data_IF_667927626107
#
_entry.id   IF_667927626107
#
_cell.length_a   1.000
_cell.length_b   1.000
_cell.length_c   1.000
_cell.angle_alpha   90.00
_cell.angle_beta   90.00
_cell.angle_gamma   90.00
#
_symmetry.space_group_name_H-M   'P 1'
#
loop_
_entity.id
_entity.type
_entity.pdbx_description
1 polymer ?
#
# COMPACT_ATOMS: atom_id res chain seq x y z
N UNK A 1 -10.15 -14.08 28.52
CA UNK A 1 -10.38 -12.90 27.87
C UNK A 1 -9.81 -12.59 27.04
N UNK A 2 -9.73 -12.46 25.49
CA UNK A 2 -9.08 -11.95 24.44
C UNK A 2 -9.31 -10.55 24.22
N UNK A 3 -8.64 -9.33 24.92
CA UNK A 3 -8.17 -8.16 24.51
C UNK A 3 -7.38 -7.36 23.97
N UNK A 4 -7.97 -7.74 22.38
CA UNK A 4 -7.23 -7.02 21.52
C UNK A 4 -8.12 -6.38 20.19
N UNK A 5 -9.25 -5.51 20.82
CA UNK A 5 -9.99 -4.56 19.98
C UNK A 5 -9.36 -3.33 19.37
N UNK A 6 -7.85 -3.09 19.23
CA UNK A 6 -7.45 -2.46 18.30
C UNK A 6 -7.17 -2.90 16.60
N UNK A 7 -7.26 -2.60 15.34
CA UNK A 7 -7.49 -3.14 14.42
C UNK A 7 -6.02 -3.27 14.16
N UNK A 8 -5.66 -4.31 12.75
CA UNK A 8 -4.64 -4.99 12.35
C UNK A 8 -3.94 -4.13 12.29
N UNK A 9 -2.26 -4.42 12.04
CA UNK A 9 -1.18 -3.69 12.07
C UNK A 9 -1.11 -3.05 10.38
N UNK A 10 -1.38 -3.82 9.27
CA UNK A 10 -2.03 -3.29 8.25
C UNK A 10 -2.84 -2.52 8.24
N UNK A 11 -4.28 -2.38 9.31
CA UNK A 11 -5.23 -1.09 8.88
C UNK A 11 -4.60 0.23 9.15
N UNK A 12 -3.69 -0.76 10.62
CA UNK A 12 -3.28 0.80 11.03
C UNK A 12 -2.07 1.95 10.29
N UNK A 13 -1.53 1.21 9.52
CA UNK A 13 -0.41 1.56 8.37
C UNK A 13 -1.46 2.52 7.40
N UNK A 14 -2.77 1.94 6.86
CA UNK A 14 -3.17 2.52 5.86
C UNK A 14 -4.55 3.93 6.11
N UNK A 15 -4.43 3.83 8.02
CA UNK A 15 -5.15 4.68 8.44
C UNK A 15 -3.72 5.61 8.19
N UNK A 16 -3.12 5.14 8.43
CA UNK A 16 -1.69 6.29 8.78
C UNK A 16 -1.60 7.07 7.23
N UNK A 17 -1.42 6.12 6.29
CA UNK A 17 -1.21 6.54 5.02
C UNK A 17 -2.19 7.06 4.23
N UNK A 18 -3.28 7.44 4.75
CA UNK A 18 -4.86 8.34 4.42
C UNK A 18 -4.46 9.89 5.42
N UNK A 19 -4.28 9.55 6.66
CA UNK A 19 -4.04 10.98 7.38
C UNK A 19 -2.59 11.65 6.75
N UNK A 20 -1.43 10.92 6.68
CA UNK A 20 -0.09 11.43 6.12
C UNK A 20 -0.28 11.93 4.52
N UNK A 21 -1.33 11.31 3.71
CA UNK A 21 -1.59 11.71 2.30
C UNK A 21 -2.25 13.33 2.56
N UNK A 22 -3.27 13.54 3.41
CA UNK A 22 -4.15 14.40 3.70
C UNK A 22 -3.65 15.57 4.23
N UNK A 23 -2.91 15.51 5.25
CA UNK A 23 -2.42 16.35 6.25
C UNK A 23 -0.70 16.72 5.58
N UNK A 24 0.14 16.15 5.57
CA UNK A 24 1.46 16.34 5.51
C UNK A 24 1.64 16.39 4.16
N UNK A 25 1.45 15.87 3.40
CA UNK A 25 1.34 15.50 1.79
C UNK A 25 1.05 16.71 0.77
N UNK A 26 -0.24 16.96 0.73
CA UNK A 26 -1.32 18.02 0.50
C UNK A 26 -0.44 19.18 1.24
N UNK A 27 -0.60 19.26 2.41
CA UNK A 27 0.54 20.74 3.00
C UNK A 27 1.52 21.36 2.40
N UNK A 28 2.53 20.31 1.98
CA UNK A 28 3.50 20.51 1.29
C UNK A 28 3.59 21.08 -0.42
N UNK A 29 2.66 20.39 -0.63
CA UNK A 29 1.81 20.91 -2.02
C UNK A 29 1.51 22.08 -2.44
N UNK A 30 0.59 22.43 -1.28
CA UNK A 30 0.16 24.05 -0.81
C UNK A 30 1.39 25.01 -0.25
N UNK A 31 2.20 24.36 0.18
CA UNK A 31 3.17 25.80 0.62
C UNK A 31 4.11 25.86 -0.52
N UNK A 32 4.63 24.71 -1.35
CA UNK A 32 5.83 24.39 -2.09
C UNK A 32 5.90 25.08 -4.00
N UNK A 33 5.60 25.92 -4.55
CA UNK A 33 4.94 26.50 -5.49
C UNK A 33 5.46 25.12 -6.78
N UNK A 34 5.45 24.05 -7.29
CA UNK A 34 5.73 23.30 -7.32
C UNK A 34 5.99 23.23 -8.85
N UNK A 35 5.48 24.41 -9.73
CA UNK A 35 5.80 24.47 -10.99
C UNK A 35 7.45 25.36 -10.82
N UNK A 36 8.06 26.13 -9.82
CA UNK A 36 8.98 26.62 -10.09
C UNK A 36 10.17 26.03 -9.35
N UNK A 37 10.08 24.79 -8.70
CA UNK A 37 11.23 23.91 -8.40
C UNK A 37 11.42 22.74 -9.42
N UNK A 38 13.23 22.85 -9.86
CA UNK A 38 13.59 21.97 -10.61
C UNK A 38 13.09 20.34 -9.63
N UNK A 39 12.74 19.33 -10.23
CA UNK A 39 12.92 18.11 -9.38
C UNK A 39 11.50 17.92 -8.84
N UNK A 40 10.66 18.88 -8.50
CA UNK A 40 9.62 19.39 -7.47
C UNK A 40 8.91 17.95 -7.61
N UNK A 41 7.99 17.44 -8.88
CA UNK A 41 7.37 16.42 -8.74
C UNK A 41 8.01 14.75 -8.65
N UNK A 42 9.66 14.47 -9.06
CA UNK A 42 10.18 13.64 -8.37
C UNK A 42 10.53 13.45 -7.01
N UNK A 43 10.73 14.70 -6.44
CA UNK A 43 10.94 14.38 -4.88
C UNK A 43 8.93 14.38 -4.39
N UNK A 44 7.90 15.05 -5.03
CA UNK A 44 6.93 14.48 -4.83
C UNK A 44 6.83 12.87 -4.26
N UNK A 45 7.14 12.65 -5.18
CA UNK A 45 6.55 11.12 -5.81
C UNK A 45 7.61 10.63 -4.72
N UNK A 46 8.75 10.52 -4.08
CA UNK A 46 9.58 10.01 -3.39
C UNK A 46 8.72 10.54 -1.77
N UNK A 47 8.33 11.46 -2.05
CA UNK A 47 7.80 11.58 0.05
C UNK A 47 6.21 10.75 -0.11
N UNK A 48 5.55 10.78 -1.20
CA UNK A 48 4.33 9.53 -0.78
C UNK A 48 5.00 8.49 -0.65
N UNK A 49 6.52 7.66 -0.65
CA UNK A 49 6.33 6.58 -0.31
C UNK A 49 7.23 6.58 0.72
N UNK A 50 8.31 7.70 1.15
CA UNK A 50 9.36 7.54 2.26
C UNK A 50 8.83 7.62 3.74
N UNK A 51 7.50 7.49 4.08
CA UNK A 51 7.45 7.21 5.52
C UNK A 51 6.95 5.70 5.57
N UNK A 52 7.08 4.90 4.51
CA UNK A 52 6.64 3.51 4.58
C UNK A 52 8.01 2.88 4.05
N UNK A 53 9.41 3.69 4.11
CA UNK A 53 10.34 2.83 3.46
C UNK A 53 10.50 1.67 5.18
N UNK A 54 10.74 2.45 6.24
CA UNK A 54 11.23 1.52 7.56
C UNK A 54 10.34 0.22 7.44
N UNK A 55 8.87 -0.10 6.67
CA UNK A 55 8.50 -1.29 6.62
C UNK A 55 9.37 -2.06 5.79
N UNK A 56 9.57 -1.96 4.70
CA UNK A 56 11.20 -2.54 4.21
C UNK A 56 11.74 -2.86 4.81
N UNK A 57 12.12 -2.08 5.59
CA UNK A 57 13.43 -2.12 6.25
C UNK A 57 13.48 -3.08 7.39
N UNK A 58 12.18 -3.25 8.46
CA UNK A 58 11.99 -3.87 9.18
C UNK A 58 11.33 -5.80 8.82
N UNK A 59 10.61 -5.53 8.23
CA UNK A 59 9.95 -6.74 7.46
C UNK A 59 10.20 -7.60 6.23
N UNK A 60 11.33 -6.44 5.25
CA UNK A 60 12.23 -7.34 4.21
C UNK A 60 11.39 -6.75 2.93
N UNK A 61 11.92 -6.89 1.80
CA UNK A 61 11.86 -6.78 0.31
C UNK A 61 10.36 -7.53 0.09
N UNK A 62 9.81 -7.63 1.17
CA UNK A 62 8.49 -9.39 0.79
C UNK A 62 7.75 -8.05 0.74
N UNK A 63 7.81 -7.56 1.46
CA UNK A 63 6.34 -6.29 1.75
C UNK A 63 6.29 -5.09 0.50
N UNK A 64 7.09 -5.09 -0.37
CA UNK A 64 6.81 -4.09 -1.24
C UNK A 64 5.89 -3.79 -1.91
N UNK A 65 4.78 -4.91 -1.88
CA UNK A 65 3.42 -4.55 -2.11
C UNK A 65 2.40 -3.45 -1.58
N UNK A 66 3.23 -4.12 0.39
CA UNK A 66 2.27 -3.28 1.05
C UNK A 66 2.89 -1.94 1.19
N UNK A 67 3.94 -1.45 1.06
CA UNK A 67 4.61 -0.03 0.81
C UNK A 67 4.11 0.87 -0.58
N UNK A 68 4.17 -0.30 -1.71
CA UNK A 68 3.49 0.59 -3.33
C UNK A 68 1.93 0.94 -2.52
N UNK A 69 0.98 -0.13 -2.02
CA UNK A 69 -0.18 0.22 -1.67
C UNK A 69 -0.21 1.18 -1.23
N UNK A 70 0.56 1.81 0.20
CA UNK A 70 0.37 2.87 1.41
C UNK A 70 0.75 3.78 0.65
N UNK A 71 1.94 4.15 -0.37
CA UNK A 71 2.72 5.48 -0.65
C UNK A 71 1.36 5.92 -2.03
N UNK A 72 0.45 4.88 -3.07
CA UNK A 72 -0.20 5.04 -3.89
C UNK A 72 -1.42 5.90 -3.13
N UNK A 73 -1.92 5.25 -2.20
CA UNK A 73 -2.63 5.85 -1.40
C UNK A 73 -2.45 7.18 -0.96
N UNK A 74 -1.36 7.24 -0.11
CA UNK A 74 -1.11 8.59 0.18
C UNK A 74 -1.19 9.62 -1.26
N UNK A 75 -0.68 9.44 -2.06
CA UNK A 75 -0.56 9.94 -3.79
C UNK A 75 -1.62 10.51 -3.70
N UNK A 76 -2.91 9.47 -3.57
CA UNK A 76 -4.53 9.63 -4.15
C UNK A 76 -4.56 10.87 -2.99
N UNK A 77 -4.60 10.83 -1.80
CA UNK A 77 -4.96 11.95 -0.97
C UNK A 77 -4.83 12.89 -1.35
N UNK A 78 -3.27 13.06 -1.76
CA UNK A 78 -3.01 14.60 -2.07
C UNK A 78 -4.42 14.93 -3.19
N UNK A 79 -4.32 14.64 -4.32
CA UNK A 79 -5.27 15.06 -6.00
C UNK A 79 -6.42 15.12 -5.81
N UNK A 80 -7.08 14.07 -4.72
CA UNK A 80 -8.55 14.08 -4.30
C UNK A 80 -8.86 15.49 -3.22
N UNK A 81 -7.82 15.67 -2.19
CA UNK A 81 -8.02 16.54 -0.88
C UNK A 81 -7.49 17.44 -0.92
N UNK A 82 -6.64 18.07 -2.01
CA UNK A 82 -6.07 19.18 -2.22
C UNK A 82 -6.96 20.63 -1.81
N UNK A 83 -7.90 20.73 -2.56
CA UNK A 83 -9.05 21.47 -2.45
C UNK A 83 -9.39 21.44 -0.92
N UNK A 84 -10.22 20.70 -0.27
CA UNK A 84 -10.41 20.76 0.65
C UNK A 84 -9.51 20.91 2.16
N UNK A 85 -8.52 20.33 1.45
CA UNK A 85 -7.12 20.82 2.41
C UNK A 85 -6.74 22.52 2.55
N UNK A 86 -6.66 23.06 1.25
CA UNK A 86 -6.05 24.43 0.39
C UNK A 86 -7.23 25.46 1.20
N UNK A 87 -8.67 25.13 1.69
CA UNK A 87 -9.20 25.54 2.10
C UNK A 87 -9.47 25.62 4.01
N UNK A 88 -8.66 24.19 4.72
CA UNK A 88 -9.04 24.48 5.76
C UNK A 88 -7.58 24.84 6.35
N UNK A 89 -6.71 25.36 5.54
CA UNK A 89 -5.24 25.76 6.30
C UNK A 89 -5.17 26.94 5.51
N UNK A 90 -5.70 27.15 5.00
CA UNK A 90 -5.28 29.11 3.70
C UNK A 90 -6.83 29.83 3.56
N UNK A 91 -7.96 29.11 3.77
CA UNK A 91 -9.15 30.21 3.56
C UNK A 91 -9.50 30.17 2.05
N UNK A 92 -8.77 29.39 1.64
CA UNK A 92 -9.06 29.88 -0.26
C UNK A 92 -8.48 28.55 -1.06
N UNK A 93 -9.40 28.23 -1.91
CA UNK A 93 -9.08 26.97 -2.57
C UNK A 93 -9.06 27.48 -4.25
N UNK A 94 -9.09 26.85 -4.94
CA UNK A 94 -9.57 26.54 -6.74
C UNK A 94 -10.80 26.10 -6.53
N UNK A 95 -11.80 27.07 -7.80
CA UNK A 95 -13.07 26.35 -7.88
C UNK A 95 -13.42 24.50 -7.47
N UNK A 96 -13.91 24.35 -6.82
CA UNK A 96 -14.19 22.76 -6.58
C UNK A 96 -14.37 22.28 -7.82
N UNK A 97 -16.01 22.77 -8.93
CA UNK A 97 -16.65 21.92 -9.48
C UNK A 97 -15.09 22.07 -11.07
N UNK A 98 -14.72 22.97 -10.95
CA UNK A 98 -13.72 23.05 -11.97
C UNK A 98 -12.30 21.80 -11.67
N UNK A 99 -11.92 21.92 -10.35
CA UNK A 99 -10.99 21.45 -9.51
C UNK A 99 -11.47 19.86 -10.10
N UNK A 100 -12.08 19.36 -9.78
CA UNK A 100 -12.56 17.71 -9.85
C UNK A 100 -12.74 17.53 -11.19
N UNK A 101 -13.84 18.62 -12.10
CA UNK A 101 -13.56 18.09 -13.74
C UNK A 101 -12.35 17.83 -13.96
N UNK A 102 -11.03 19.26 -14.22
CA UNK A 102 -9.87 19.04 -14.30
C UNK A 102 -9.21 17.57 -14.01
N UNK A 103 -9.00 17.23 -12.43
CA UNK A 103 -9.01 15.91 -11.76
C UNK A 103 -9.24 14.33 -12.41
N UNK A 104 -10.58 14.40 -12.47
CA UNK A 104 -11.06 13.16 -13.04
C UNK A 104 -11.15 12.92 -14.75
N UNK A 105 -10.67 14.03 -15.84
CA UNK A 105 -10.21 13.72 -16.96
C UNK A 105 -11.47 14.23 -17.36
N UNK A 106 -12.55 14.77 -17.30
CA UNK A 106 -13.68 15.17 -17.76
C UNK A 106 -13.41 16.34 -18.76
N UNK A 107 -12.24 17.32 -18.47
CA UNK A 107 -11.65 17.98 -19.62
C UNK A 107 -10.79 18.03 -20.80
N UNK A 108 -10.56 16.90 -20.77
CA UNK A 108 -9.68 16.29 -21.82
C UNK A 108 -8.41 16.67 -22.17
N UNK A 109 -8.06 17.56 -23.30
CA UNK A 109 -6.60 18.05 -23.01
C UNK A 109 -6.58 19.40 -22.96
N UNK A 110 -7.71 19.96 -22.23
CA UNK A 110 -7.16 21.19 -21.49
C UNK A 110 -6.02 21.08 -20.25
N UNK A 111 -5.06 21.82 -20.06
CA UNK A 111 -3.60 21.80 -19.32
C UNK A 111 -4.10 22.48 -17.84
N UNK A 112 -3.75 22.35 -16.88
CA UNK A 112 -3.84 23.24 -15.62
C UNK A 112 -1.89 23.69 -15.28
N UNK A 113 -1.37 22.28 -15.04
CA UNK A 113 0.26 23.17 -14.65
C UNK A 113 0.68 22.01 -15.36
N UNK A 114 2.29 22.18 -15.04
CA UNK A 114 3.55 21.74 -16.10
C UNK A 114 4.47 20.30 -14.65
N UNK A 115 3.91 19.35 -15.53
CA UNK A 115 5.25 18.57 -14.57
C UNK A 115 6.77 18.77 -14.44
N UNK A 116 7.53 18.88 -13.57
CA UNK A 116 8.54 19.06 -13.69
C UNK A 116 9.53 18.00 -12.68
N UNK A 117 10.32 16.98 -13.72
CA UNK A 117 10.90 15.78 -12.82
C UNK A 117 12.37 16.34 -12.96
N UNK A 118 12.94 17.31 -13.01
CA UNK A 118 13.88 17.74 -13.29
C UNK A 118 14.76 17.83 -14.95
N UNK A 119 15.10 16.79 -14.95
CA UNK A 119 15.26 16.32 -16.67
C UNK A 119 14.18 16.04 -17.44
N UNK A 120 12.96 16.12 -17.01
CA UNK A 120 11.63 15.75 -17.80
C UNK A 120 10.33 17.18 -17.54
N UNK A 121 10.29 17.72 -18.52
CA UNK A 121 8.95 18.39 -18.17
C UNK A 121 7.64 18.56 -19.40
N UNK A 122 6.65 18.55 -18.86
CA UNK A 122 5.71 18.31 -20.04
C UNK A 122 4.44 19.39 -19.19
N UNK A 123 3.40 19.61 -19.93
CA UNK A 123 1.84 19.85 -19.76
C UNK A 123 1.27 18.78 -18.90
N UNK A 124 0.73 18.78 -17.78
CA UNK A 124 0.02 18.19 -17.43
C UNK A 124 -2.11 18.37 -18.34
N UNK A 125 -2.35 17.42 -18.81
CA UNK A 125 -3.66 17.50 -19.07
C UNK A 125 -4.46 16.88 -18.32
N UNK A 126 -6.08 17.19 -18.42
CA UNK A 126 -7.17 16.80 -17.77
C UNK A 126 -6.98 15.01 -17.83
N UNK A 127 -6.71 14.99 -18.81
CA UNK A 127 -7.12 13.42 -19.59
C UNK A 127 -6.36 12.87 -18.84
N UNK A 128 -4.70 12.93 -18.66
CA UNK A 128 -3.62 12.89 -17.94
C UNK A 128 -3.34 12.06 -16.55
N UNK A 129 -4.28 13.61 -16.57
CA UNK A 129 -4.37 13.81 -14.76
C UNK A 129 -5.33 12.59 -13.76
N UNK A 130 -6.23 12.41 -15.06
CA UNK A 130 -8.09 11.40 -14.90
C UNK A 130 -7.20 10.06 -14.89
N UNK A 131 -6.11 9.56 -16.07
CA UNK A 131 -5.71 8.31 -16.02
C UNK A 131 -4.88 8.01 -15.43
N UNK A 132 -4.27 8.93 -14.62
CA UNK A 132 -3.41 8.37 -13.62
C UNK A 132 -3.75 8.02 -12.26
N UNK A 133 -5.33 8.66 -11.83
CA UNK A 133 -5.69 8.57 -10.38
C UNK A 133 -6.22 6.99 -10.71
N UNK A 134 -6.94 7.26 -12.00
CA UNK A 134 -7.74 5.51 -12.15
C UNK A 134 -6.66 4.68 -12.53
N UNK A 135 -5.36 4.78 -12.68
CA UNK A 135 -4.36 3.65 -12.70
C UNK A 135 -3.93 3.25 -11.25
N UNK A 136 -4.08 4.38 -10.56
CA UNK A 136 -3.47 4.25 -8.99
C UNK A 136 -4.40 3.57 -8.39
N UNK A 137 -6.18 3.87 -8.52
CA UNK A 137 -7.30 3.12 -7.88
C UNK A 137 -6.94 1.82 -8.26
N UNK A 138 -6.82 1.76 -9.40
CA UNK A 138 -6.77 -0.14 -10.21
C UNK A 138 -5.46 -0.85 -9.58
N UNK A 139 -4.35 -0.33 -9.34
CA UNK A 139 -3.05 -0.65 -8.93
C UNK A 139 -3.73 -1.10 -7.20
N UNK A 140 -4.12 -0.04 -6.47
CA UNK A 140 -4.00 -0.30 -5.35
C UNK A 140 -5.46 -1.79 -4.62
N UNK A 141 -6.08 -1.62 -5.59
CA UNK A 141 -7.48 -2.63 -6.05
C UNK A 141 -6.89 -4.00 -6.02
N UNK A 142 -6.48 -3.65 -7.27
CA UNK A 142 -5.34 -5.22 -7.74
C UNK A 142 -3.93 -5.84 -6.49
N UNK A 143 -3.56 -4.29 -5.74
CA UNK A 143 -2.28 -5.47 -5.04
C UNK A 143 -2.86 -5.71 -3.52
N UNK A 144 -4.61 -5.21 -3.40
CA UNK A 144 -5.11 -5.53 -2.10
C UNK A 144 -6.29 -6.75 -2.59
N UNK A 145 -6.47 -7.61 -3.50
CA UNK A 145 -7.08 -8.38 -3.44
C UNK A 145 -5.91 -9.44 -4.17
N UNK A 146 -5.09 -9.09 -4.73
CA UNK A 146 -3.56 -10.77 -5.09
C UNK A 146 -3.35 -10.69 -3.46
N UNK A 147 -2.86 -9.58 -2.29
CA UNK A 147 -2.29 -9.99 -1.27
C UNK A 147 -3.33 -10.86 -0.37
N UNK A 148 -4.96 -10.93 -0.62
CA UNK A 148 -5.58 -11.59 0.07
C UNK A 148 -5.61 -13.18 -0.06
N UNK A 149 -5.08 -13.40 -1.75
CA UNK A 149 -5.11 -15.01 -2.21
C UNK A 149 -3.84 -15.10 -1.97
N UNK A 150 -3.00 -14.61 -1.59
CA UNK A 150 -1.69 -15.16 -1.63
C UNK A 150 -1.28 -15.88 0.48
N UNK A 151 -2.16 -14.74 0.66
CA UNK A 151 -2.14 -15.37 2.59
C UNK A 151 -3.64 -16.58 3.00
N UNK A 152 -4.36 -16.80 1.73
CA UNK A 152 -5.04 -17.96 2.14
C UNK A 152 -4.47 -19.28 1.71
N UNK A 153 -3.83 -19.11 0.12
CA UNK A 153 -2.99 -20.28 -0.26
C UNK A 153 -1.87 -20.43 0.67
N UNK A 154 -1.18 -19.49 1.16
CA UNK A 154 -0.35 -20.01 2.27
C UNK A 154 -0.72 -20.79 3.79
N UNK A 155 -1.73 -20.43 4.20
CA UNK A 155 -2.55 -20.51 5.13
C UNK A 155 -3.05 -22.48 4.82
N UNK A 156 -3.33 -22.28 3.59
CA UNK A 156 -3.92 -23.99 3.10
C UNK A 156 -2.92 -25.09 2.80
N UNK A 157 -1.36 -24.75 2.07
CA UNK A 157 -0.68 -25.17 1.99
C UNK A 157 0.39 -25.57 3.50
N UNK A 158 0.14 -24.80 4.57
CA UNK A 158 0.90 -24.78 6.10
C UNK A 158 -0.02 -25.75 6.73
N UNK A 159 -1.28 -25.84 6.59
CA UNK A 159 -2.01 -26.72 6.95
C UNK A 159 -1.98 -28.29 6.63
N UNK A 160 -1.91 -28.02 5.06
CA UNK A 160 -1.82 -29.83 4.36
C UNK A 160 -0.28 -30.01 4.69
N UNK A 161 0.68 -29.35 4.77
CA UNK A 161 1.82 -29.50 5.57
C UNK A 161 1.94 -30.28 7.20
N UNK A 162 1.43 -29.25 8.12
CA UNK A 162 1.09 -30.01 9.24
C UNK A 162 0.26 -30.98 9.21
N UNK A 163 -0.48 -31.38 8.78
CA UNK A 163 -1.71 -32.46 9.02
C UNK A 163 -0.68 -33.49 8.05
N UNK A 164 0.29 -33.51 7.24
CA UNK A 164 1.07 -34.58 6.94
C UNK A 164 2.31 -34.73 7.66
N UNK A 165 3.03 -34.03 8.67
CA UNK A 165 3.78 -34.50 9.69
C UNK A 165 3.06 -34.92 10.75
N UNK A 166 1.38 -34.93 11.19
CA UNK A 166 0.97 -35.81 12.20
C UNK A 166 0.54 -37.48 11.93
N UNK A 167 1.10 -37.83 10.35
CA UNK A 167 0.50 -38.56 9.62
C UNK A 167 1.84 -40.14 9.82
N UNK A 168 3.33 -39.20 10.25
CA UNK A 168 4.25 -39.73 10.72
C UNK A 168 4.45 -40.04 12.02
N UNK A 169 4.98 -40.16 13.51
CA UNK A 169 5.26 -42.14 12.84
C UNK A 169 4.35 -42.90 14.02
N UNK A 170 3.78 -44.10 13.59
CA UNK A 170 3.42 -44.93 14.20
C UNK A 170 3.45 -46.44 14.38
N UNK A 171 4.71 -46.35 13.39
CA UNK A 171 5.09 -47.56 12.95
C UNK A 171 6.39 -48.18 13.48
N UNK A 172 6.69 -47.83 14.68
CA UNK A 172 7.46 -48.35 15.54
C UNK A 172 7.41 -48.53 17.01
N UNK A 173 6.60 -49.34 16.83
CA UNK A 173 6.76 -50.71 18.45
C UNK A 173 5.89 -51.73 17.74
N UNK A 174 6.58 -52.72 16.93
CA UNK A 174 5.88 -54.53 16.97
C UNK A 174 7.43 -54.66 17.69
N UNK A 175 6.89 -55.30 19.28
CA UNK A 175 8.07 -55.68 20.03
C UNK A 175 8.43 -56.74 19.17
N UNK A 176 9.83 -57.10 19.23
CA UNK A 176 10.81 -58.53 19.05
C UNK A 176 10.00 -59.76 20.28
N UNK A 177 9.16 -60.80 20.09
CA UNK A 177 9.29 -61.74 21.17
C UNK A 177 10.29 -62.23 21.68
N UNK A 178 9.68 -62.28 23.27
CA UNK A 178 11.08 -62.71 23.67
C UNK A 178 10.95 -63.83 23.41
N UNK A 179 13.02 -64.18 23.83
CA UNK A 179 13.38 -65.75 23.28
C UNK A 179 12.99 -66.56 24.54
N UNK A 180 12.07 -67.83 23.43
CA UNK A 180 12.37 -68.74 24.31
C UNK A 180 13.44 -69.97 24.92
N UNK A 181 13.53 -70.27 26.20
CA UNK A 181 14.56 -71.05 26.54
C UNK A 181 15.00 -70.79 27.99
N UNK A 182 14.34 -71.04 28.83
CA UNK A 182 15.08 -71.13 29.86
C UNK A 182 14.05 -72.38 30.79
N UNK A 183 14.65 -73.63 30.43
CA UNK A 183 14.28 -75.00 31.05
C UNK A 183 15.33 -75.03 32.85
N UNK A 184 14.49 -75.15 33.79
CA UNK A 184 14.83 -75.23 34.98
C UNK A 184 14.64 -76.47 34.96
N UNK A 185 15.27 -77.06 35.76
CA UNK A 185 15.45 -78.80 35.86
C UNK A 185 15.05 -78.63 37.45
#
# INVERSE_FOLDING_TARGET
MSRRGFASPTFRLFIFSIVYGLFYVNYIDLVVPGSNVPGYHAWLGVTYFISFIPVILILGLREWKLVLCLGLVASLMNDLFYYPISLLFFGRAPDLYSWYMFQLGFRGFTTAWTFNAGFLTFKVTSLLMGASIYARVAIIVALTLWGRVSMQQWMMAGRIKLARSFEKPLRIWRGKPPPSGVEVA
#
